data_IF_198669857392
#
_entry.id   IF_198669857392
#
_cell.length_a   1.000
_cell.length_b   1.000
_cell.length_c   1.000
_cell.angle_alpha   90.00
_cell.angle_beta   90.00
_cell.angle_gamma   90.00
#
_symmetry.space_group_name_H-M   'P 1'
#
loop_
_entity.id
_entity.type
_entity.pdbx_description
1 polymer ?
#
# COMPACT_ATOMS: atom_id res chain seq x y z
N UNK A 1 0.09 -5.15 25.87
CA UNK A 1 1.15 -4.90 24.41
C UNK A 1 1.28 -3.29 24.48
N UNK A 2 1.96 -2.48 24.55
CA UNK A 2 2.19 -1.14 24.17
C UNK A 2 1.52 -0.20 23.15
N UNK A 3 0.44 -0.04 23.14
CA UNK A 3 -0.65 1.13 22.84
C UNK A 3 0.77 1.57 21.52
N UNK A 4 1.54 2.31 22.18
CA UNK A 4 2.11 3.63 21.69
C UNK A 4 3.18 2.80 20.67
N UNK A 5 3.64 1.80 21.27
CA UNK A 5 4.62 0.82 20.18
C UNK A 5 3.83 0.54 18.71
N UNK A 6 2.39 -0.15 19.21
CA UNK A 6 1.96 -0.42 17.94
C UNK A 6 1.54 0.68 16.79
N UNK A 7 0.97 1.57 17.43
CA UNK A 7 0.93 2.96 17.05
C UNK A 7 1.80 3.02 15.93
N UNK A 8 3.09 3.23 16.71
CA UNK A 8 4.51 3.68 15.77
C UNK A 8 4.61 2.58 14.76
N UNK A 9 4.39 1.31 14.88
CA UNK A 9 4.17 0.63 13.69
C UNK A 9 3.89 1.12 12.69
N UNK A 10 1.71 1.12 12.91
CA UNK A 10 1.38 2.00 11.82
C UNK A 10 1.49 2.72 11.45
N UNK A 11 2.09 3.38 11.68
CA UNK A 11 2.96 4.82 11.44
C UNK A 11 3.95 4.75 9.95
N UNK A 12 4.92 3.50 10.64
CA UNK A 12 5.83 2.72 9.17
C UNK A 12 4.79 2.18 8.06
N UNK A 13 3.85 1.47 8.30
CA UNK A 13 3.03 1.29 7.60
C UNK A 13 2.61 2.56 6.66
N UNK A 14 2.37 3.49 6.95
CA UNK A 14 1.87 4.61 6.19
C UNK A 14 2.94 5.01 5.67
N UNK A 15 4.13 5.42 5.96
CA UNK A 15 5.57 5.45 5.39
C UNK A 15 5.53 4.62 4.39
N UNK A 16 5.55 3.80 4.22
CA UNK A 16 5.57 2.26 3.11
C UNK A 16 4.39 2.75 2.18
N UNK A 17 3.50 3.14 1.78
CA UNK A 17 2.12 3.32 1.56
C UNK A 17 2.67 4.78 0.67
N UNK A 18 3.18 5.79 1.64
CA UNK A 18 4.00 6.76 0.72
C UNK A 18 4.96 6.72 0.03
N UNK A 19 5.85 6.25 -0.13
CA UNK A 19 6.96 5.53 -0.85
C UNK A 19 6.47 4.59 -1.86
N UNK A 20 5.39 3.48 -2.05
CA UNK A 20 4.97 3.34 -3.28
C UNK A 20 3.78 4.26 -4.09
N UNK A 21 3.08 5.01 -3.39
CA UNK A 21 2.78 6.25 -4.01
C UNK A 21 3.36 6.79 -5.04
N UNK A 22 4.29 7.45 -4.11
CA UNK A 22 5.81 8.26 -4.86
C UNK A 22 6.12 7.17 -6.67
N UNK A 23 6.37 6.38 -5.71
CA UNK A 23 6.73 5.36 -7.08
C UNK A 23 5.71 5.47 -8.32
N UNK A 24 4.50 4.92 -7.97
CA UNK A 24 4.03 4.85 -8.53
C UNK A 24 3.59 6.19 -9.76
N UNK A 25 3.48 7.54 -9.06
CA UNK A 25 3.17 8.50 -9.42
C UNK A 25 4.31 8.66 -10.91
N UNK A 26 5.78 8.67 -10.30
CA UNK A 26 6.65 8.38 -11.29
C UNK A 26 6.55 7.42 -12.40
N UNK A 27 6.07 6.44 -12.41
CA UNK A 27 6.02 5.57 -13.69
C UNK A 27 4.55 6.02 -13.91
N UNK A 28 4.08 6.72 -13.43
CA UNK A 28 2.40 7.59 -14.42
C UNK A 28 2.55 8.63 -15.19
N UNK A 29 3.91 9.38 -14.72
CA UNK A 29 4.61 10.14 -15.91
C UNK A 29 4.74 9.98 -17.27
N UNK A 30 5.32 8.44 -17.64
CA UNK A 30 5.20 8.04 -18.83
C UNK A 30 4.05 7.29 -19.40
N UNK A 31 3.74 7.60 -20.62
CA UNK A 31 2.43 6.86 -21.63
C UNK A 31 2.64 5.30 -21.26
N UNK A 32 4.00 4.62 -20.95
CA UNK A 32 4.28 3.46 -21.11
C UNK A 32 5.62 3.11 -20.03
N UNK A 33 5.72 1.94 -19.45
CA UNK A 33 6.73 1.90 -18.75
C UNK A 33 7.54 0.82 -19.85
N UNK A 34 9.06 0.63 -19.15
CA UNK A 34 10.08 0.01 -19.58
C UNK A 34 9.99 -1.31 -19.04
N UNK A 35 10.35 -2.46 -19.68
CA UNK A 35 10.39 -3.67 -18.92
C UNK A 35 11.46 -3.95 -17.28
N UNK A 36 12.39 -3.06 -17.27
CA UNK A 36 12.82 -3.05 -16.44
C UNK A 36 12.34 -2.46 -15.08
N UNK A 37 11.42 -1.35 -15.71
CA UNK A 37 10.01 -0.77 -14.34
C UNK A 37 9.31 -1.90 -14.16
N UNK A 38 8.79 -2.28 -15.29
CA UNK A 38 7.81 -3.69 -14.84
C UNK A 38 8.45 -4.46 -14.28
N UNK A 39 9.33 -5.10 -14.36
CA UNK A 39 10.01 -5.93 -13.40
C UNK A 39 10.02 -5.46 -12.13
N UNK A 40 10.59 -4.67 -11.77
CA UNK A 40 10.57 -3.64 -10.57
C UNK A 40 8.86 -3.19 -9.80
N UNK A 41 8.35 -2.94 -10.78
CA UNK A 41 6.82 -2.94 -10.08
C UNK A 41 6.39 -4.22 -9.74
N UNK A 42 6.35 -4.98 -10.37
CA UNK A 42 6.08 -6.63 -9.80
C UNK A 42 6.16 -6.95 -8.77
N UNK A 43 7.85 -6.98 -8.50
CA UNK A 43 8.40 -7.01 -7.41
C UNK A 43 7.90 -6.53 -5.89
N UNK A 44 8.31 -4.82 -6.36
CA UNK A 44 7.56 -4.16 -5.15
C UNK A 44 6.11 -4.53 -4.88
N UNK A 45 5.05 -4.56 -6.23
CA UNK A 45 3.86 -5.03 -5.79
C UNK A 45 3.76 -6.00 -4.92
N UNK A 46 3.95 -7.11 -4.99
CA UNK A 46 4.24 -8.60 -5.03
C UNK A 46 4.46 -8.33 -2.71
N UNK A 47 5.66 -7.54 -2.88
CA UNK A 47 6.28 -6.99 -1.26
C UNK A 47 4.97 -6.08 -0.82
N UNK A 48 4.00 -5.34 -1.37
CA UNK A 48 3.61 -4.43 -1.04
C UNK A 48 1.28 -5.03 -0.98
N UNK A 49 1.79 -6.03 -1.73
CA UNK A 49 0.13 -6.93 -1.50
C UNK A 49 0.01 -7.75 -0.13
N UNK A 50 1.65 -8.39 0.26
CA UNK A 50 1.90 -8.69 1.59
C UNK A 50 1.59 -7.87 3.16
N UNK A 51 1.85 -6.53 2.43
CA UNK A 51 1.50 -5.43 3.73
C UNK A 51 0.16 -5.28 4.31
N UNK A 52 -1.01 -6.02 3.75
CA UNK A 52 -2.17 -5.70 3.96
C UNK A 52 -2.33 -6.63 5.20
N UNK A 53 -1.84 -7.94 5.14
CA UNK A 53 -1.79 -9.21 6.22
C UNK A 53 -1.92 -7.84 7.48
N UNK A 54 -0.41 -7.92 7.52
CA UNK A 54 0.38 -7.22 8.59
C UNK A 54 -0.13 -6.02 8.82
N UNK A 55 -1.31 -5.34 8.56
CA UNK A 55 -1.67 -3.96 8.27
C UNK A 55 -2.52 -4.37 9.11
N UNK A 56 -3.93 -5.20 8.68
CA UNK A 56 -5.17 -5.79 9.41
C UNK A 56 -4.75 -6.73 10.55
N UNK A 57 -4.04 -7.14 11.07
CA UNK A 57 -3.64 -7.94 12.24
C UNK A 57 -2.97 -6.71 13.20
N UNK A 58 -2.22 -5.81 12.75
CA UNK A 58 -1.74 -4.99 13.73
C UNK A 58 -2.98 -3.69 14.07
N UNK A 59 -3.71 -3.45 13.07
CA UNK A 59 -4.63 -2.77 13.24
C UNK A 59 -5.86 -3.34 14.45
N UNK A 60 -6.00 -4.52 14.10
CA UNK A 60 -6.90 -5.18 15.18
C UNK A 60 -6.62 -4.95 16.41
N UNK A 61 -5.13 -5.27 16.47
CA UNK A 61 -4.49 -5.08 17.97
C UNK A 61 -4.99 -3.95 18.56
N UNK A 62 -4.87 -2.84 17.69
CA UNK A 62 -4.77 -1.04 18.14
C UNK A 62 -6.48 -0.98 18.60
N UNK A 63 -6.95 -1.28 17.58
CA UNK A 63 -8.49 -1.18 18.05
C UNK A 63 -8.82 -2.03 19.34
N UNK A 64 -8.53 -3.23 19.80
CA UNK A 64 -8.65 -3.95 20.70
C UNK A 64 -8.33 -3.11 22.00
N UNK A 65 -7.09 -2.55 21.78
CA UNK A 65 -6.42 -2.13 22.70
C UNK A 65 -6.59 -0.15 23.19
N UNK A 66 -7.20 0.36 22.44
CA UNK A 66 -7.63 1.67 22.15
C UNK A 66 -8.76 1.91 23.09
N UNK A 67 -8.49 3.37 23.93
CA UNK A 67 -9.77 3.54 24.48
C UNK A 67 -11.01 4.37 23.54
N UNK A 68 -10.93 4.62 22.27
CA UNK A 68 -11.07 5.33 21.83
C UNK A 68 -11.12 4.47 20.32
N UNK A 69 -12.41 3.05 20.35
CA UNK A 69 -12.09 2.33 18.88
C UNK A 69 -12.22 3.50 17.62
N UNK A 70 -13.55 3.99 17.55
CA UNK A 70 -14.43 4.80 16.63
C UNK A 70 -12.93 5.45 16.05
N UNK A 71 -12.40 6.25 16.61
CA UNK A 71 -11.07 7.32 15.76
C UNK A 71 -9.97 5.72 15.24
N UNK A 72 -9.85 4.61 15.76
CA UNK A 72 -9.10 3.77 15.37
C UNK A 72 -9.46 2.77 13.78
N UNK A 73 -10.78 2.95 13.74
CA UNK A 73 -12.03 2.34 12.44
C UNK A 73 -12.15 3.22 11.30
N UNK A 74 -12.28 4.69 11.90
CA UNK A 74 -11.80 5.62 10.46
C UNK A 74 -10.46 6.07 10.16
N UNK A 75 -8.94 5.58 11.05
CA UNK A 75 -7.94 5.47 10.42
C UNK A 75 -7.65 4.51 9.54
N UNK A 76 -8.41 2.93 9.98
CA UNK A 76 -8.16 1.93 8.89
C UNK A 76 -8.65 2.17 7.71
N UNK A 77 -10.12 3.08 7.64
CA UNK A 77 -10.69 2.98 6.58
C UNK A 77 -9.66 3.56 5.51
N UNK A 78 -9.34 5.14 6.29
CA UNK A 78 -8.24 5.87 5.26
C UNK A 78 -7.12 5.09 4.72
N UNK A 79 -6.07 4.23 5.64
CA UNK A 79 -5.20 3.45 5.32
C UNK A 79 -5.83 2.39 4.29
N UNK A 80 -6.87 1.87 4.57
CA UNK A 80 -7.06 0.42 2.72
C UNK A 80 -7.52 1.31 2.16
N UNK A 81 -8.63 2.19 2.25
CA UNK A 81 -8.91 3.08 0.50
C UNK A 81 -7.32 3.19 -0.13
N UNK A 82 -6.85 4.30 0.59
CA UNK A 82 -5.03 4.57 0.17
C UNK A 82 -4.17 3.18 -0.59
N UNK A 83 -4.58 2.42 0.66
CA UNK A 83 -4.00 0.72 -0.05
C UNK A 83 -4.32 0.28 -1.39
N UNK A 84 -5.73 0.13 -1.55
CA UNK A 84 -6.53 -0.63 -2.50
C UNK A 84 -6.03 0.45 -4.04
N UNK A 85 -6.56 1.81 -3.79
CA UNK A 85 -6.32 2.33 -4.71
C UNK A 85 -4.68 2.12 -5.56
N UNK A 86 -3.78 1.99 -4.32
CA UNK A 86 -2.29 2.12 -4.86
C UNK A 86 -1.81 0.90 -5.76
N UNK A 87 -2.86 -0.48 -5.08
CA UNK A 87 -2.73 -1.83 -5.90
C UNK A 87 -3.64 -1.75 -7.21
N UNK A 88 -4.83 -1.17 -7.66
CA UNK A 88 -5.47 -1.25 -8.52
C UNK A 88 -4.16 0.26 -9.57
N UNK A 89 -3.88 0.77 -9.02
CA UNK A 89 -3.09 1.58 -10.19
C UNK A 89 -1.82 0.84 -10.98
N UNK A 90 -0.81 0.68 -9.81
CA UNK A 90 0.09 -0.71 -9.87
C UNK A 90 -0.79 -1.88 -10.85
N UNK A 91 -1.05 -2.80 -10.84
CA UNK A 91 -1.93 -3.40 -11.92
C UNK A 91 -2.22 -2.94 -12.80
N UNK A 92 -2.63 -1.66 -13.08
CA UNK A 92 -3.50 -0.82 -14.35
C UNK A 92 -1.93 -0.98 -15.03
N UNK A 93 -0.84 -0.37 -14.53
CA UNK A 93 0.13 -0.12 -15.29
C UNK A 93 0.69 -1.00 -15.35
N UNK A 94 0.80 -2.56 -14.72
CA UNK A 94 1.71 -3.53 -15.52
C UNK A 94 0.94 -4.09 -16.64
N UNK A 95 -0.67 -3.65 -16.65
CA UNK A 95 -1.71 -4.05 -17.62
C UNK A 95 -1.36 -3.59 -18.98
N UNK A 96 -1.04 -2.31 -19.23
CA UNK A 96 -1.23 -1.22 -20.33
C UNK A 96 0.24 -1.28 -20.47
N UNK A 97 1.23 -2.32 -20.67
CA UNK A 97 2.93 -2.56 -20.84
C UNK A 97 2.69 -3.76 -21.54
N UNK A 98 1.98 -4.83 -21.85
CA UNK A 98 1.79 -5.78 -22.41
C UNK A 98 1.19 -5.89 -23.85
N UNK A 99 0.49 -4.67 -23.89
CA UNK A 99 -0.39 -4.62 -25.37
C UNK A 99 0.71 -4.45 -26.48
N UNK A 100 1.95 -4.45 -26.96
CA UNK A 100 2.45 -4.37 -27.62
C UNK A 100 3.38 -5.64 -27.91
N UNK A 101 3.06 -6.57 -28.41
CA UNK A 101 3.02 -7.65 -28.96
C UNK A 101 1.99 -8.16 -29.96
N UNK A 102 1.12 -7.84 -30.56
CA UNK A 102 0.41 -8.06 -31.65
C UNK A 102 0.10 -7.84 -33.26
#
# INVERSE_FOLDING_TARGET
MDIDKLVKQRSGIKAKLTNFEKYIAMLSSSKFISELQRIDLEGRLSKFEALYDIFDALQMEIELASANPENEYVERNQIEERYHSLIANARSQLRTSGSECS
#
